data_IF_995515128095
#
_entry.id   IF_995515128095
#
_cell.length_a   1.000
_cell.length_b   1.000
_cell.length_c   1.000
_cell.angle_alpha   90.00
_cell.angle_beta   90.00
_cell.angle_gamma   90.00
#
_symmetry.space_group_name_H-M   'P 1'
#
loop_
_entity.id
_entity.type
_entity.pdbx_description
1 polymer ?
#
# COMPACT_ATOMS: atom_id res chain seq x y z
N UNK A 1 12.25 -17.98 -30.34
CA UNK A 1 10.45 -18.55 -30.22
C UNK A 1 10.00 -17.67 -29.62
N UNK A 2 8.83 -17.71 -30.20
CA UNK A 2 7.92 -16.46 -29.39
C UNK A 2 7.80 -16.90 -27.95
N UNK A 3 7.37 -15.76 -27.46
CA UNK A 3 6.42 -16.23 -25.83
C UNK A 3 5.23 -15.47 -26.06
N UNK A 4 4.35 -16.47 -25.57
CA UNK A 4 2.97 -16.86 -25.97
C UNK A 4 1.92 -16.35 -24.89
N UNK A 5 0.79 -15.88 -24.90
CA UNK A 5 -0.11 -15.90 -23.74
C UNK A 5 0.42 -16.76 -23.11
N UNK A 6 0.11 -18.31 -23.04
CA UNK A 6 0.08 -19.05 -22.13
C UNK A 6 1.44 -19.43 -21.37
N UNK A 7 2.34 -18.35 -22.20
CA UNK A 7 3.46 -19.01 -20.89
C UNK A 7 3.72 -17.73 -19.90
N UNK A 8 2.50 -16.80 -19.87
CA UNK A 8 2.63 -15.61 -18.69
C UNK A 8 1.64 -16.36 -17.71
N UNK A 9 2.30 -16.55 -16.30
CA UNK A 9 1.90 -17.38 -15.18
C UNK A 9 1.49 -16.10 -14.30
N UNK A 10 0.64 -16.89 -13.57
CA UNK A 10 0.82 -16.46 -12.20
C UNK A 10 0.64 -17.45 -11.33
N UNK A 11 1.74 -16.99 -9.97
CA UNK A 11 2.30 -17.88 -9.28
C UNK A 11 2.51 -17.83 -7.41
N UNK A 12 2.07 -18.68 -7.06
CA UNK A 12 1.62 -18.87 -5.09
C UNK A 12 3.23 -18.15 -4.80
N UNK A 13 2.48 -17.59 -3.47
CA UNK A 13 3.16 -16.89 -2.63
C UNK A 13 3.94 -18.18 -1.83
N UNK A 14 5.04 -18.40 -0.99
CA UNK A 14 5.28 -19.76 0.15
C UNK A 14 4.83 -19.85 1.36
N UNK A 15 3.53 -19.33 1.48
CA UNK A 15 2.48 -19.00 2.46
C UNK A 15 1.73 -18.61 1.73
N UNK A 16 0.31 -18.80 1.28
CA UNK A 16 -1.13 -18.06 0.57
C UNK A 16 -2.41 -18.56 1.82
N UNK A 17 -1.87 -17.18 2.79
CA UNK A 17 -2.60 -17.60 4.01
C UNK A 17 -2.79 -16.55 4.29
N UNK A 18 -3.70 -15.71 5.17
CA UNK A 18 -4.31 -14.66 5.43
C UNK A 18 -3.97 -14.53 7.07
N UNK A 19 -2.85 -15.18 7.63
CA UNK A 19 -2.28 -14.99 8.59
C UNK A 19 -1.18 -13.40 8.30
N UNK A 20 -0.41 -13.14 9.51
CA UNK A 20 0.69 -11.66 9.91
C UNK A 20 1.53 -12.42 8.69
N UNK A 21 2.04 -13.88 8.84
CA UNK A 21 3.41 -14.35 8.21
C UNK A 21 3.19 -14.98 6.90
N UNK A 22 2.06 -14.70 6.22
CA UNK A 22 1.52 -14.75 4.91
C UNK A 22 2.00 -13.74 3.90
N UNK A 23 2.34 -14.14 2.26
CA UNK A 23 3.05 -14.25 1.49
C UNK A 23 4.97 -14.92 1.39
N UNK A 24 5.78 -13.83 1.95
CA UNK A 24 7.16 -14.48 1.38
C UNK A 24 7.39 -14.97 -0.17
N UNK A 25 8.38 -15.77 -0.52
CA UNK A 25 8.98 -16.15 -1.52
C UNK A 25 8.50 -16.69 -3.05
N UNK A 26 8.77 -16.49 -4.25
CA UNK A 26 7.99 -17.23 -5.22
C UNK A 26 7.98 -18.45 -5.22
N UNK A 27 6.62 -19.25 -5.24
CA UNK A 27 6.95 -20.79 -5.30
C UNK A 27 7.18 -21.17 -7.25
N UNK A 28 7.27 -22.38 -7.50
CA UNK A 28 7.15 -23.10 -8.85
C UNK A 28 5.60 -23.31 -8.93
N UNK A 29 4.65 -23.00 -8.16
CA UNK A 29 3.27 -23.43 -8.14
C UNK A 29 2.43 -22.25 -8.79
N UNK A 30 1.62 -22.68 -9.49
CA UNK A 30 0.79 -21.66 -10.13
C UNK A 30 -0.39 -21.84 -10.10
N UNK A 31 -0.95 -20.73 -9.79
CA UNK A 31 -2.17 -20.27 -9.27
C UNK A 31 -3.16 -20.23 -11.24
N UNK A 32 -3.93 -21.73 -11.18
CA UNK A 32 -4.41 -22.00 -12.33
C UNK A 32 -5.55 -21.21 -12.90
N UNK A 33 -6.13 -20.76 -13.43
CA UNK A 33 -6.93 -19.58 -14.26
C UNK A 33 -8.40 -20.48 -14.21
N UNK A 34 -9.23 -19.83 -13.66
CA UNK A 34 -10.44 -20.72 -13.42
C UNK A 34 -10.94 -21.53 -12.38
N UNK A 35 -9.33 -21.67 -11.83
CA UNK A 35 -9.98 -22.16 -10.00
C UNK A 35 -10.23 -21.87 -9.05
N UNK A 36 -11.53 -21.73 -8.64
CA UNK A 36 -12.01 -21.50 -7.10
C UNK A 36 -11.31 -21.66 -6.01
N UNK A 37 -11.49 -20.53 -5.38
CA UNK A 37 -10.95 -20.99 -3.74
C UNK A 37 -8.80 -21.42 -4.21
N UNK A 38 -8.53 -20.97 -5.40
CA UNK A 38 -7.03 -20.87 -5.63
C UNK A 38 -6.04 -19.96 -4.81
N UNK A 39 -6.53 -18.41 -5.38
CA UNK A 39 -5.89 -17.54 -4.83
C UNK A 39 -6.55 -16.76 -2.79
N UNK A 40 -7.95 -16.71 -3.12
CA UNK A 40 -8.54 -16.53 -2.12
C UNK A 40 -9.77 -17.64 -1.52
N UNK A 41 -10.06 -17.52 -0.37
CA UNK A 41 -10.84 -18.47 0.05
C UNK A 41 -12.50 -17.64 -0.30
N UNK A 42 -13.23 -18.45 -0.25
CA UNK A 42 -14.62 -18.17 -0.32
C UNK A 42 -15.30 -17.35 0.78
N UNK A 43 -15.85 -16.20 0.60
CA UNK A 43 -16.04 -15.26 1.56
C UNK A 43 -17.12 -15.83 2.30
N UNK A 44 -17.28 -15.75 3.34
CA UNK A 44 -19.01 -16.17 4.62
C UNK A 44 -19.76 -15.07 4.86
N UNK A 45 -20.94 -15.44 4.68
CA UNK A 45 -22.23 -14.04 5.42
C UNK A 45 -21.60 -13.63 6.37
N UNK A 46 -20.76 -14.08 7.56
CA UNK A 46 -20.42 -13.03 8.47
C UNK A 46 -19.52 -12.42 8.07
N UNK A 47 -18.56 -12.64 7.01
CA UNK A 47 -17.17 -11.61 6.86
C UNK A 47 -18.41 -10.71 5.53
N UNK A 48 -19.38 -10.53 4.90
CA UNK A 48 -20.01 -9.79 4.31
C UNK A 48 -20.42 -8.79 5.17
N UNK A 49 -21.01 -9.16 6.30
CA UNK A 49 -21.59 -8.70 7.14
C UNK A 49 -21.01 -7.62 8.13
N UNK A 50 -20.07 -8.44 8.60
CA UNK A 50 -18.88 -7.51 9.60
C UNK A 50 -17.76 -7.08 8.83
N UNK A 51 -17.40 -6.83 7.49
CA UNK A 51 -16.14 -6.96 7.35
C UNK A 51 -15.22 -7.60 7.17
N UNK A 52 -14.60 -7.72 6.21
CA UNK A 52 -12.86 -8.48 6.24
C UNK A 52 -12.40 -7.98 5.54
N UNK A 53 -10.99 -8.14 5.64
CA UNK A 53 -9.65 -7.98 4.64
C UNK A 53 -9.08 -8.59 3.97
N UNK A 54 -8.84 -8.93 3.08
CA UNK A 54 -7.91 -9.98 3.15
C UNK A 54 -6.97 -9.96 1.60
N UNK A 55 -5.41 -10.36 2.30
CA UNK A 55 -4.67 -9.53 1.55
C UNK A 55 -3.59 -10.45 1.24
N UNK A 56 -3.27 -11.08 -0.35
CA UNK A 56 -2.55 -11.93 -0.19
C UNK A 56 -1.52 -11.41 -1.79
N UNK A 57 -0.51 -12.21 -1.50
CA UNK A 57 1.46 -12.29 -2.14
C UNK A 57 0.85 -13.43 -3.36
N UNK A 58 0.77 -12.78 -4.47
CA UNK A 58 0.89 -13.30 -5.71
C UNK A 58 2.33 -12.74 -6.73
N UNK A 59 2.86 -13.86 -7.55
CA UNK A 59 3.86 -13.44 -8.53
C UNK A 59 3.65 -13.47 -9.79
N UNK A 60 3.50 -12.83 -10.87
CA UNK A 60 3.79 -12.62 -12.27
C UNK A 60 4.89 -13.37 -13.05
N UNK A 61 5.37 -13.70 -13.85
CA UNK A 61 6.04 -14.72 -14.70
C UNK A 61 5.60 -15.43 -15.47
N UNK A 62 6.82 -15.61 -16.25
CA UNK A 62 7.11 -16.18 -17.32
C UNK A 62 7.29 -17.72 -17.58
N UNK A 63 6.66 -18.58 -17.77
CA UNK A 63 7.34 -19.36 -17.96
C UNK A 63 7.51 -20.44 -19.23
N UNK A 64 8.55 -20.40 -19.80
CA UNK A 64 9.52 -21.25 -21.23
C UNK A 64 10.63 -22.08 -20.73
N UNK A 65 10.54 -22.70 -21.70
CA UNK A 65 11.46 -23.40 -21.88
C UNK A 65 12.44 -22.75 -22.87
N UNK A 66 12.39 -21.52 -23.15
CA UNK A 66 13.06 -20.94 -24.25
C UNK A 66 13.89 -19.59 -23.79
N UNK A 67 14.93 -19.05 -23.49
CA UNK A 67 16.10 -18.15 -23.53
C UNK A 67 15.43 -16.99 -24.01
N UNK A 68 14.22 -16.56 -24.59
CA UNK A 68 14.25 -15.32 -25.21
C UNK A 68 13.90 -14.08 -24.59
N UNK A 69 14.18 -12.88 -24.71
CA UNK A 69 14.46 -11.46 -23.66
C UNK A 69 12.96 -11.33 -23.09
N UNK A 70 12.57 -11.59 -22.45
CA UNK A 70 11.75 -10.46 -21.56
C UNK A 70 11.47 -9.47 -21.25
N UNK A 71 10.73 -8.51 -21.64
CA UNK A 71 11.09 -7.33 -21.53
C UNK A 71 10.58 -6.62 -20.21
N UNK A 72 9.21 -7.12 -19.32
CA UNK A 72 8.74 -7.09 -18.33
C UNK A 72 7.48 -7.18 -18.61
N UNK A 73 6.26 -8.14 -17.14
CA UNK A 73 5.40 -7.82 -16.60
C UNK A 73 4.61 -6.92 -16.47
N UNK A 74 3.24 -7.01 -16.23
CA UNK A 74 2.26 -5.59 -16.02
C UNK A 74 1.22 -6.81 -14.97
N UNK A 75 0.81 -6.53 -14.23
CA UNK A 75 -0.90 -7.22 -13.57
C UNK A 75 -1.21 -6.04 -13.98
N UNK A 76 -2.84 -5.61 -14.33
CA UNK A 76 -4.26 -4.93 -14.31
C UNK A 76 -5.16 -5.60 -13.77
N UNK A 77 -5.69 -5.30 -13.20
CA UNK A 77 -7.32 -5.65 -13.13
C UNK A 77 -8.51 -4.77 -14.12
N UNK A 78 -9.16 -5.78 -14.91
CA UNK A 78 -9.60 -5.02 -16.15
C UNK A 78 -11.59 -4.93 -15.61
N UNK A 79 -11.71 -6.05 -14.80
CA UNK A 79 -12.88 -6.10 -14.11
C UNK A 79 -13.23 -6.14 -12.67
N UNK A 80 -14.09 -5.17 -12.29
CA UNK A 80 -14.57 -4.84 -10.50
C UNK A 80 -14.92 -6.77 -10.33
N UNK A 81 -14.71 -6.68 -8.95
CA UNK A 81 -15.96 -7.94 -8.75
C UNK A 81 -17.68 -7.36 -8.64
N UNK A 82 -18.08 -8.45 -9.10
CA UNK A 82 -19.34 -8.60 -9.32
C UNK A 82 -20.60 -7.96 -7.90
N UNK A 83 -19.99 -8.26 -6.50
CA UNK A 83 -20.68 -8.11 -5.19
C UNK A 83 -20.21 -6.82 -5.24
N UNK A 84 -21.35 -5.79 -4.78
CA UNK A 84 -20.98 -4.25 -5.00
C UNK A 84 -20.48 -4.15 -3.62
N UNK A 85 -20.20 -5.33 -2.74
CA UNK A 85 -19.53 -5.00 -1.10
C UNK A 85 -18.20 -5.46 -1.19
N UNK A 86 -17.89 -5.76 -2.39
CA UNK A 86 -16.23 -6.42 -2.57
C UNK A 86 -15.39 -5.27 -3.39
N UNK A 87 -14.40 -4.50 -2.84
CA UNK A 87 -13.03 -3.65 -3.30
C UNK A 87 -12.02 -4.41 -3.43
N UNK A 88 -11.27 -4.06 -4.67
CA UNK A 88 -9.87 -4.94 -4.64
C UNK A 88 -8.86 -3.87 -4.97
N UNK A 89 -7.73 -3.80 -4.17
CA UNK A 89 -6.22 -3.36 -5.09
C UNK A 89 -5.42 -3.87 -4.86
N UNK A 90 -4.60 -3.58 -5.80
CA UNK A 90 -3.72 -3.88 -6.52
C UNK A 90 -2.61 -3.31 -6.11
N UNK A 91 -1.40 -3.14 -5.49
CA UNK A 91 -0.16 -2.75 -4.73
C UNK A 91 0.91 -3.53 -4.93
N UNK A 92 2.37 -2.49 -4.81
CA UNK A 92 3.31 -3.62 -4.72
C UNK A 92 3.96 -3.28 -3.70
N UNK A 93 4.66 -4.14 -2.89
CA UNK A 93 5.74 -3.28 -1.71
C UNK A 93 7.16 -3.07 -2.30
N UNK A 94 7.21 -3.63 -3.18
CA UNK A 94 8.85 -3.20 -4.16
C UNK A 94 9.93 -3.93 -3.50
N UNK A 95 9.72 -5.27 -2.33
CA UNK A 95 10.14 -6.19 -2.02
C UNK A 95 9.58 -7.80 -2.41
N UNK A 96 10.81 -8.44 -3.10
CA UNK A 96 10.24 -9.95 -3.47
C UNK A 96 9.76 -11.01 -2.35
N UNK A 97 10.07 -10.39 -0.81
CA UNK A 97 10.22 -11.48 0.50
C UNK A 97 9.19 -10.85 1.31
N UNK A 98 8.62 -9.66 0.84
CA UNK A 98 7.60 -9.53 1.97
C UNK A 98 6.33 -10.00 2.35
N UNK A 99 6.18 -9.95 3.78
CA UNK A 99 4.88 -10.93 4.18
C UNK A 99 3.96 -10.03 4.54
N UNK A 100 2.76 -10.47 4.84
CA UNK A 100 1.26 -10.01 4.42
C UNK A 100 1.65 -8.42 5.76
N UNK A 101 2.23 -8.79 6.82
CA UNK A 101 2.78 -7.75 8.03
C UNK A 101 3.35 -6.22 7.20
N UNK A 102 4.14 -6.42 6.34
CA UNK A 102 4.68 -5.48 5.74
C UNK A 102 3.79 -4.73 4.70
N UNK A 103 3.11 -5.43 4.21
CA UNK A 103 2.37 -4.94 3.11
C UNK A 103 0.96 -4.35 3.93
N UNK A 104 0.33 -4.50 5.06
CA UNK A 104 -0.31 -4.23 5.78
C UNK A 104 0.12 -2.63 6.15
N UNK A 105 1.07 -2.67 6.97
CA UNK A 105 2.08 -1.59 7.16
C UNK A 105 1.88 -0.59 6.39
N UNK A 106 2.19 -0.78 5.22
CA UNK A 106 2.55 -0.04 3.89
C UNK A 106 1.06 0.59 3.65
N UNK A 107 0.21 0.11 3.76
CA UNK A 107 -1.52 0.45 3.33
C UNK A 107 -1.48 1.68 4.81
N UNK A 108 -1.27 1.02 5.64
CA UNK A 108 -1.80 1.71 7.17
C UNK A 108 -0.95 2.79 7.06
N UNK A 109 0.10 3.23 6.99
CA UNK A 109 1.15 4.68 6.76
C UNK A 109 0.87 5.64 5.88
N UNK A 110 -0.59 5.61 5.45
CA UNK A 110 -0.83 6.72 4.75
C UNK A 110 -1.30 7.99 5.71
N UNK A 111 -1.71 7.44 6.55
CA UNK A 111 -1.97 8.61 8.27
C UNK A 111 -1.02 8.56 8.68
N UNK A 112 0.60 9.22 9.24
CA UNK A 112 1.16 9.48 10.13
C UNK A 112 0.57 10.99 10.47
N UNK A 113 0.11 11.04 11.93
CA UNK A 113 -0.04 12.47 12.31
C UNK A 113 1.44 13.37 12.23
N UNK A 114 1.73 14.45 11.44
CA UNK A 114 2.46 15.37 11.95
C UNK A 114 2.69 15.31 13.29
N UNK A 115 3.88 15.62 14.44
CA UNK A 115 3.76 16.21 15.26
C UNK A 115 4.41 17.96 14.86
N UNK A 116 3.38 18.71 15.52
CA UNK A 116 3.56 19.97 15.09
C UNK A 116 5.15 20.32 16.13
N UNK A 117 6.31 20.65 15.69
CA UNK A 117 7.14 20.92 16.43
C UNK A 117 7.68 22.45 16.76
N UNK A 118 7.84 22.82 18.13
CA UNK A 118 8.13 24.10 18.35
C UNK A 118 9.28 24.14 18.16
N UNK A 119 9.46 24.79 17.21
CA UNK A 119 11.00 25.79 17.06
C UNK A 119 10.66 27.26 17.77
N UNK A 120 11.57 27.44 18.20
CA UNK A 120 11.73 28.86 19.09
C UNK A 120 13.11 29.38 18.31
N UNK A 121 12.76 30.31 17.37
CA UNK A 121 14.04 31.21 16.86
C UNK A 121 14.74 32.00 17.75
N UNK A 122 16.29 30.73 17.69
CA UNK A 122 17.13 31.36 18.53
C UNK A 122 18.14 32.20 17.79
N UNK A 123 18.25 33.38 17.61
CA UNK A 123 19.31 34.67 16.99
C UNK A 123 18.92 34.62 15.69
N UNK A 124 20.08 35.16 14.58
CA UNK A 124 20.03 35.36 13.16
C UNK A 124 19.90 34.06 12.26
N UNK A 125 18.96 33.04 12.40
CA UNK A 125 18.77 32.15 11.46
C UNK A 125 17.99 31.98 10.23
N UNK A 126 17.81 34.02 9.67
CA UNK A 126 17.54 34.08 8.62
C UNK A 126 18.31 34.77 7.22
N UNK A 127 19.35 34.55 7.37
CA UNK A 127 20.07 33.92 6.40
C UNK A 127 21.02 33.20 6.00
N UNK A 128 20.17 32.30 5.08
CA UNK A 128 20.20 32.55 3.29
C UNK A 128 18.93 31.52 2.73
N UNK A 129 18.32 31.03 4.03
CA UNK A 129 17.01 30.06 3.86
C UNK A 129 15.89 30.62 3.50
N UNK A 130 15.38 30.98 2.46
CA UNK A 130 14.11 31.46 1.93
C UNK A 130 12.70 30.11 2.82
N UNK A 131 12.54 30.14 3.79
CA UNK A 131 11.28 29.44 4.34
C UNK A 131 10.62 30.76 4.66
N UNK A 132 9.34 30.67 3.72
CA UNK A 132 8.05 31.12 4.30
C UNK A 132 7.13 30.40 5.65
N UNK A 133 7.18 31.17 6.73
CA UNK A 133 6.32 30.59 7.66
C UNK A 133 5.68 31.83 7.84
N UNK A 134 4.16 31.13 8.07
CA UNK A 134 2.96 32.13 8.30
C UNK A 134 2.78 31.92 9.94
N UNK A 135 3.50 32.65 10.81
CA UNK A 135 3.10 32.74 12.27
C UNK A 135 1.70 33.83 11.79
N UNK A 136 0.74 32.78 12.61
CA UNK A 136 -0.36 33.70 12.80
C UNK A 136 -0.85 34.64 14.13
N UNK A 137 -0.03 35.50 14.29
CA UNK A 137 -0.20 36.59 15.64
C UNK A 137 -1.46 36.63 15.67
N UNK A 138 -2.56 36.62 17.00
CA UNK A 138 -3.79 37.61 17.16
C UNK A 138 -3.01 38.93 18.16
N UNK A 139 -3.26 40.37 17.42
CA UNK A 139 -2.76 41.04 17.76
C UNK A 139 -3.56 41.48 19.05
N UNK A 140 -2.92 41.59 20.15
CA UNK A 140 -3.52 42.07 21.96
C UNK A 140 -3.80 43.27 21.66
N UNK A 141 -5.30 43.95 21.84
CA UNK A 141 -5.09 45.43 21.62
C UNK A 141 -4.52 46.05 23.03
N UNK A 142 -3.74 47.55 22.57
CA UNK A 142 -3.06 47.84 23.77
C UNK A 142 -4.41 48.58 25.05
N UNK A 143 -4.17 47.85 26.29
CA UNK A 143 -4.89 48.93 27.27
C UNK A 143 -4.71 50.45 27.79
N UNK A 144 -6.17 50.76 27.57
CA UNK A 144 -5.50 52.49 27.65
C UNK A 144 -5.32 52.30 29.12
N UNK A 145 -4.32 53.38 29.87
CA UNK A 145 -4.06 53.48 30.77
C UNK A 145 -4.63 54.56 32.16
N UNK A 146 -6.13 54.02 32.91
CA UNK A 146 -7.07 53.95 33.76
C UNK A 146 -6.44 55.49 35.05
N UNK A 147 -6.66 56.36 34.89
CA UNK A 147 -6.05 57.59 35.64
C UNK A 147 -6.84 57.67 36.62
N UNK A 148 -6.14 57.27 37.73
CA UNK A 148 -6.06 57.10 39.22
C UNK A 148 -6.19 58.99 39.64
N UNK A 149 -7.41 59.38 40.69
CA UNK A 149 -7.52 60.21 41.60
C UNK A 149 -7.01 60.28 42.49
#
# INVERSE_FOLDING_TARGET
>A
MAINDTDVKLFESQRLTDEDDGGGRVTGTEVIDGNINNLYRDISRIDRTVGDMALRKAFVGVSTDNNDAYLGSHIILTEAPKDENVSVLLFNTDDQIDVRKDARDKIEAFVIPSTAASFELLGNQLYPLDLEMWVGGKRAKPREPTNSR
#
